data_IF_099006580801
#
_entry.id   IF_099006580801
#
_cell.length_a   1.000
_cell.length_b   1.000
_cell.length_c   1.000
_cell.angle_alpha   90.00
_cell.angle_beta   90.00
_cell.angle_gamma   90.00
#
_symmetry.space_group_name_H-M   'P 1'
#
loop_
_entity.id
_entity.type
_entity.pdbx_description
1 polymer ?
#
# COMPACT_ATOMS: atom_id res chain seq x y z
N UNK A 1 10.08 -42.79 5.41
CA UNK A 1 8.89 -42.29 6.14
C UNK A 1 8.12 -44.11 6.60
N UNK A 2 7.11 -43.57 7.82
CA UNK A 2 6.66 -44.87 7.94
C UNK A 2 4.80 -44.88 7.34
N UNK A 3 4.37 -45.80 7.52
CA UNK A 3 2.85 -46.22 7.37
C UNK A 3 1.96 -45.24 7.32
N UNK A 4 1.94 -45.04 8.73
CA UNK A 4 0.96 -44.05 9.18
C UNK A 4 1.44 -42.63 8.16
N UNK A 5 2.82 -42.34 7.94
CA UNK A 5 2.74 -40.82 7.51
C UNK A 5 1.83 -40.95 6.08
N UNK A 6 2.64 -42.40 5.04
CA UNK A 6 2.57 -42.52 3.89
C UNK A 6 0.88 -42.63 4.02
N UNK A 7 0.23 -42.53 5.27
CA UNK A 7 -1.74 -43.35 5.07
C UNK A 7 -2.22 -41.74 5.15
N UNK A 8 -1.34 -40.96 5.99
CA UNK A 8 -2.19 -39.50 5.84
C UNK A 8 -1.90 -38.77 4.62
N UNK A 9 -0.84 -38.71 3.53
CA UNK A 9 -0.32 -38.51 2.58
C UNK A 9 -0.98 -39.20 1.19
N UNK A 10 -1.65 -40.44 1.33
CA UNK A 10 -2.33 -41.09 0.05
C UNK A 10 -3.38 -39.99 -0.52
N UNK A 11 -4.34 -39.54 0.39
CA UNK A 11 -5.20 -38.77 -0.63
C UNK A 11 -4.66 -37.26 -0.97
N UNK A 12 -3.89 -36.87 -0.62
CA UNK A 12 -2.99 -35.77 -1.06
C UNK A 12 -2.07 -35.88 -2.26
N UNK A 13 -1.41 -37.26 -2.17
CA UNK A 13 -0.72 -37.36 -3.64
C UNK A 13 -1.83 -38.03 -4.31
N UNK A 14 -3.28 -38.40 -4.68
CA UNK A 14 -3.76 -38.67 -5.16
C UNK A 14 -4.34 -36.64 -5.66
N UNK A 15 -4.74 -36.35 -4.97
CA UNK A 15 -5.35 -34.72 -5.35
C UNK A 15 -4.19 -33.87 -5.91
N UNK A 16 -2.79 -34.39 -6.17
CA UNK A 16 -1.48 -33.94 -6.59
C UNK A 16 -1.42 -32.62 -5.89
N UNK A 17 -1.74 -32.80 -4.73
CA UNK A 17 -1.28 -31.55 -3.77
C UNK A 17 0.11 -31.50 -2.98
N UNK A 18 0.49 -32.62 -3.05
CA UNK A 18 1.62 -33.04 -2.14
C UNK A 18 3.05 -31.78 -2.20
N UNK A 19 3.72 -31.55 -1.64
CA UNK A 19 4.98 -30.53 -1.99
C UNK A 19 6.01 -31.83 -2.95
N UNK A 20 7.23 -31.61 -3.53
CA UNK A 20 7.91 -32.42 -3.82
C UNK A 20 9.08 -33.41 -3.06
N UNK A 21 9.30 -32.98 -1.94
CA UNK A 21 9.74 -33.99 -1.45
C UNK A 21 8.93 -34.78 -0.84
N UNK A 22 8.01 -34.36 -0.01
CA UNK A 22 6.73 -35.23 0.30
C UNK A 22 6.58 -36.79 -0.69
N UNK A 23 6.27 -36.31 -2.00
CA UNK A 23 5.85 -36.58 -3.09
C UNK A 23 6.72 -37.68 -3.46
N UNK A 24 7.89 -37.21 -3.35
CA UNK A 24 9.23 -38.32 -3.54
C UNK A 24 9.24 -39.39 -2.62
N UNK A 25 9.08 -39.07 -1.05
CA UNK A 25 8.76 -39.69 -0.39
C UNK A 25 8.27 -40.97 -0.31
N UNK A 26 6.34 -40.59 -0.96
CA UNK A 26 5.45 -41.16 -0.95
C UNK A 26 5.65 -42.29 -1.97
N UNK A 27 6.18 -42.15 -2.85
CA UNK A 27 6.86 -42.93 -4.33
C UNK A 27 7.70 -43.96 -3.61
N UNK A 28 8.58 -43.52 -3.21
CA UNK A 28 9.66 -44.21 -2.77
C UNK A 28 8.72 -45.73 -1.64
N UNK A 29 8.26 -45.18 -0.85
CA UNK A 29 7.33 -45.94 -0.22
C UNK A 29 6.62 -47.02 -0.37
N UNK A 30 5.78 -46.53 -1.23
CA UNK A 30 4.77 -47.28 -2.11
C UNK A 30 5.38 -48.45 -3.28
N UNK A 31 6.83 -47.94 -3.63
CA UNK A 31 7.74 -49.19 -3.94
C UNK A 31 8.14 -50.35 -3.14
N UNK A 32 7.96 -50.25 -1.69
CA UNK A 32 8.63 -51.09 -0.88
C UNK A 32 7.40 -51.82 -0.01
N UNK A 33 6.56 -50.38 0.49
CA UNK A 33 5.30 -51.43 1.26
C UNK A 33 3.48 -51.83 0.41
N UNK A 34 3.74 -52.96 0.56
CA UNK A 34 2.23 -53.80 0.32
C UNK A 34 1.12 -52.97 0.21
N UNK A 35 1.01 -53.12 1.79
CA UNK A 35 0.00 -52.18 2.30
C UNK A 35 -0.59 -51.01 1.81
N UNK A 36 0.49 -50.52 1.64
CA UNK A 36 0.30 -48.50 1.47
C UNK A 36 -0.59 -49.02 -0.04
N UNK A 37 -0.04 -49.70 -0.70
CA UNK A 37 0.06 -49.88 -2.35
C UNK A 37 -1.60 -49.91 -2.48
N UNK A 38 -1.86 -51.02 -1.99
CA UNK A 38 -3.30 -51.38 -1.80
C UNK A 38 -3.93 -50.73 -0.96
N UNK A 39 -3.96 -50.09 -0.21
CA UNK A 39 -4.78 -48.82 0.55
C UNK A 39 -4.99 -47.35 -1.01
N UNK A 40 -3.81 -47.54 -1.38
CA UNK A 40 -3.81 -46.23 -2.85
C UNK A 40 -4.75 -46.49 -3.92
N UNK A 41 -4.76 -47.95 -4.32
CA UNK A 41 -5.57 -48.71 -5.28
C UNK A 41 -7.15 -48.39 -4.54
N UNK A 42 -7.12 -48.70 -3.64
CA UNK A 42 -8.73 -48.49 -2.56
C UNK A 42 -9.22 -46.91 -3.25
N UNK A 43 -8.60 -46.08 -2.99
CA UNK A 43 -8.70 -44.39 -2.86
C UNK A 43 -8.92 -44.19 -4.49
N UNK A 44 -7.97 -44.84 -5.21
CA UNK A 44 -7.93 -44.44 -7.18
C UNK A 44 -9.18 -44.93 -7.47
N UNK A 45 -9.49 -46.22 -6.61
CA UNK A 45 -11.29 -46.34 -7.14
C UNK A 45 -12.30 -45.81 -7.07
N UNK A 46 -12.31 -45.19 -5.19
CA UNK A 46 -13.03 -44.30 -5.10
C UNK A 46 -12.86 -43.05 -5.80
N UNK A 47 -11.55 -42.45 -6.46
CA UNK A 47 -11.83 -41.19 -6.64
C UNK A 47 -12.26 -41.50 -8.10
N UNK A 48 -12.00 -42.63 -8.61
CA UNK A 48 -13.21 -42.28 -10.07
C UNK A 48 -14.51 -42.88 -10.15
N UNK A 49 -15.08 -43.98 -8.53
CA UNK A 49 -16.66 -43.90 -8.78
C UNK A 49 -17.13 -42.12 -8.50
N UNK A 50 -15.94 -41.66 -7.35
CA UNK A 50 -16.75 -40.17 -7.39
C UNK A 50 -16.59 -39.12 -7.90
N UNK A 51 -15.19 -39.53 -9.28
CA UNK A 51 -15.01 -38.46 -10.54
C UNK A 51 -16.29 -38.65 -11.48
N UNK A 52 -17.38 -39.20 -11.32
CA UNK A 52 -18.77 -38.97 -11.99
C UNK A 52 -18.92 -37.32 -12.70
N UNK A 53 -18.83 -37.37 -13.85
CA UNK A 53 -18.82 -36.32 -14.30
C UNK A 53 -20.73 -35.82 -14.27
N UNK A 54 -21.59 -36.00 -13.67
CA UNK A 54 -22.77 -35.37 -13.90
C UNK A 54 -22.51 -34.56 -14.33
N UNK A 55 -22.65 -33.95 -15.90
CA UNK A 55 -22.71 -33.20 -16.49
C UNK A 55 -23.63 -31.99 -16.04
N UNK A 56 -23.59 -31.37 -14.98
CA UNK A 56 -23.97 -30.30 -13.92
C UNK A 56 -23.90 -29.38 -15.20
N UNK A 57 -24.87 -29.44 -16.11
CA UNK A 57 -25.05 -28.13 -16.94
C UNK A 57 -24.91 -26.68 -16.56
N UNK A 58 -23.81 -25.90 -17.04
CA UNK A 58 -23.69 -24.80 -16.17
C UNK A 58 -24.82 -23.56 -16.53
N UNK A 59 -25.13 -23.00 -15.52
CA UNK A 59 -26.52 -22.39 -15.69
C UNK A 59 -26.44 -21.41 -17.10
N UNK A 60 -27.15 -21.31 -17.95
CA UNK A 60 -27.18 -20.43 -18.43
C UNK A 60 -26.42 -18.93 -18.82
N UNK A 61 -26.88 -18.71 -17.15
CA UNK A 61 -26.33 -17.16 -16.97
C UNK A 61 -25.71 -16.80 -16.04
N UNK A 62 -24.39 -17.91 -16.03
CA UNK A 62 -23.58 -17.93 -14.66
C UNK A 62 -22.44 -16.98 -15.27
N UNK A 63 -22.00 -16.81 -16.29
CA UNK A 63 -21.27 -16.03 -17.19
C UNK A 63 -21.55 -14.17 -16.85
N UNK A 64 -23.33 -14.25 -17.56
CA UNK A 64 -24.08 -13.07 -17.14
C UNK A 64 -23.68 -12.39 -15.24
N UNK A 65 -23.56 -13.39 -14.82
CA UNK A 65 -24.09 -12.83 -13.17
C UNK A 65 -22.40 -12.80 -12.79
N UNK A 66 -21.38 -13.73 -13.12
CA UNK A 66 -20.06 -13.05 -12.44
C UNK A 66 -19.72 -11.52 -13.78
N UNK A 67 -20.01 -11.08 -15.00
CA UNK A 67 -19.85 -10.25 -15.26
C UNK A 67 -20.10 -9.15 -14.70
N UNK A 68 -21.77 -9.01 -14.20
CA UNK A 68 -22.47 -8.57 -13.75
C UNK A 68 -21.99 -7.66 -11.91
N UNK A 69 -21.32 -9.06 -11.93
CA UNK A 69 -20.37 -8.81 -10.45
C UNK A 69 -18.82 -8.19 -10.63
N UNK A 70 -18.20 -8.34 -11.48
CA UNK A 70 -16.84 -8.07 -12.15
C UNK A 70 -17.57 -6.68 -12.12
N UNK A 71 -18.68 -6.15 -12.91
CA UNK A 71 -18.71 -4.59 -13.48
C UNK A 71 -19.34 -3.56 -12.36
N UNK A 72 -19.87 -4.47 -11.25
CA UNK A 72 -20.37 -3.68 -10.17
C UNK A 72 -19.19 -3.65 -9.31
N UNK A 73 -18.14 -3.82 -9.49
CA UNK A 73 -17.02 -4.18 -8.27
C UNK A 73 -15.78 -3.14 -8.80
N UNK A 74 -15.90 -3.28 -10.23
CA UNK A 74 -15.09 -1.77 -11.11
C UNK A 74 -16.04 -0.81 -10.78
N UNK A 75 -17.21 -0.58 -10.66
CA UNK A 75 -17.87 0.81 -10.54
C UNK A 75 -17.72 1.38 -9.15
N UNK A 76 -17.56 -0.35 -8.14
CA UNK A 76 -17.33 0.41 -6.79
C UNK A 76 -16.00 1.15 -6.29
N UNK A 77 -14.88 0.50 -7.28
CA UNK A 77 -13.63 0.91 -7.32
C UNK A 77 -13.34 2.20 -7.92
N UNK A 78 -13.99 2.51 -9.10
CA UNK A 78 -13.90 3.68 -9.76
C UNK A 78 -14.54 5.06 -9.07
N UNK A 79 -16.38 4.81 -8.52
CA UNK A 79 -16.38 5.84 -7.40
C UNK A 79 -15.51 5.91 -6.39
N UNK A 80 -15.04 4.64 -5.88
CA UNK A 80 -13.63 4.99 -4.44
C UNK A 80 -12.84 5.84 -5.16
N UNK A 81 -12.41 5.27 -5.94
CA UNK A 81 -10.98 6.40 -6.93
C UNK A 81 -11.25 7.80 -7.09
N UNK A 82 -12.52 7.94 -7.84
CA UNK A 82 -12.95 9.42 -7.84
C UNK A 82 -13.35 10.52 -6.69
N UNK A 83 -13.75 9.61 -5.12
CA UNK A 83 -14.07 10.49 -4.16
C UNK A 83 -12.83 11.09 -3.91
N UNK A 84 -12.98 12.83 -4.03
CA UNK A 84 -11.83 13.54 -4.06
C UNK A 84 -11.44 12.97 -2.24
N UNK A 85 -10.34 12.79 -2.17
CA UNK A 85 -10.03 12.71 -0.90
C UNK A 85 -9.77 13.81 0.03
N UNK A 86 -11.23 13.23 0.67
CA UNK A 86 -11.63 14.03 1.69
C UNK A 86 -11.04 14.30 2.63
N UNK A 87 -10.31 16.12 2.55
CA UNK A 87 -10.05 16.73 3.67
C UNK A 87 -10.40 17.51 4.42
N UNK A 88 -11.03 16.16 5.19
CA UNK A 88 -11.97 16.64 6.48
C UNK A 88 -11.32 17.48 7.13
N UNK A 89 -11.43 19.16 7.02
CA UNK A 89 -10.89 20.24 7.52
C UNK A 89 -10.44 19.26 8.96
N UNK A 90 -11.27 18.37 9.59
CA UNK A 90 -10.52 17.81 10.91
C UNK A 90 -9.24 17.53 10.92
N UNK A 91 -8.60 16.74 9.52
CA UNK A 91 -7.25 16.28 9.59
C UNK A 91 -6.55 17.38 9.40
N UNK A 92 -6.78 18.30 8.53
CA UNK A 92 -6.04 19.71 8.64
C UNK A 92 -6.00 20.30 10.19
N UNK A 93 -7.16 20.18 10.80
CA UNK A 93 -6.96 21.00 12.05
C UNK A 93 -6.36 20.01 13.06
N UNK A 94 -6.34 18.56 12.76
CA UNK A 94 -5.13 17.85 13.50
C UNK A 94 -3.55 17.73 13.16
N UNK A 95 -3.66 18.05 11.93
CA UNK A 95 -2.34 18.30 11.49
C UNK A 95 -1.78 19.96 11.98
N UNK A 96 -2.50 20.85 12.19
CA UNK A 96 -1.79 22.26 12.51
C UNK A 96 -1.91 22.10 13.91
N UNK A 97 -2.57 21.24 14.58
CA UNK A 97 -2.47 21.30 16.25
C UNK A 97 -0.99 20.28 16.65
N UNK A 98 -1.20 19.39 16.03
CA UNK A 98 0.54 18.55 16.33
C UNK A 98 1.37 19.08 16.04
N UNK A 99 1.39 19.81 14.62
CA UNK A 99 2.43 21.20 13.79
C UNK A 99 2.92 22.15 14.90
N UNK A 100 1.81 22.92 15.48
CA UNK A 100 1.77 23.50 16.87
C UNK A 100 2.11 23.29 17.91
N UNK A 101 1.89 21.64 18.93
CA UNK A 101 2.68 21.27 19.79
C UNK A 101 3.85 21.17 19.72
N UNK A 102 4.25 19.97 18.39
CA UNK A 102 5.69 19.93 18.19
C UNK A 102 6.01 21.02 18.16
N UNK A 103 6.11 22.40 17.98
CA UNK A 103 6.87 23.84 17.58
C UNK A 103 6.64 23.87 19.33
N UNK A 104 5.97 23.88 20.19
CA UNK A 104 6.11 24.85 21.05
C UNK A 104 6.87 23.94 22.32
N UNK A 105 6.45 22.12 21.95
CA UNK A 105 7.87 21.31 22.68
C UNK A 105 8.65 21.12 22.34
N UNK A 106 9.32 21.62 21.12
CA UNK A 106 10.37 22.03 20.78
C UNK A 106 11.28 23.24 21.65
N UNK A 107 10.30 24.19 21.66
CA UNK A 107 10.35 25.44 22.39
C UNK A 107 10.77 25.67 23.95
N UNK A 108 9.84 24.72 24.32
CA UNK A 108 10.08 24.97 25.71
C UNK A 108 11.53 23.82 26.12
N UNK A 109 11.47 22.97 25.61
CA UNK A 109 13.03 22.33 25.51
C UNK A 109 14.22 22.44 25.20
N UNK A 110 14.25 23.78 24.57
CA UNK A 110 15.32 24.53 24.15
C UNK A 110 15.34 26.25 24.99
N UNK A 111 15.19 26.19 25.93
CA UNK A 111 15.10 27.69 26.82
C UNK A 111 15.91 28.68 26.31
N UNK A 112 17.08 28.73 25.80
CA UNK A 112 18.45 29.34 25.48
C UNK A 112 17.67 30.06 23.77
N UNK A 113 16.93 29.35 23.06
CA UNK A 113 16.13 30.39 22.21
C UNK A 113 14.85 30.97 22.36
N UNK A 114 14.36 31.12 23.55
CA UNK A 114 13.07 31.53 23.90
C UNK A 114 13.16 33.28 24.19
N UNK A 115 14.41 33.23 24.50
CA UNK A 115 14.72 34.71 24.79
C UNK A 115 15.14 35.52 23.83
N UNK A 116 15.80 35.16 22.89
CA UNK A 116 15.97 35.27 21.65
C UNK A 116 15.41 35.20 20.49
N UNK A 117 14.02 34.59 20.65
CA UNK A 117 13.15 34.50 19.62
C UNK A 117 12.07 35.86 20.01
N UNK A 118 11.51 35.66 20.96
CA UNK A 118 10.81 37.00 21.73
C UNK A 118 10.95 38.40 21.19
N UNK A 119 12.51 38.48 21.65
CA UNK A 119 13.22 39.76 20.96
C UNK A 119 12.79 40.14 19.44
N UNK A 120 13.17 38.74 18.66
CA UNK A 120 13.39 38.87 17.29
C UNK A 120 11.86 39.29 16.48
N UNK A 121 11.01 38.19 17.10
CA UNK A 121 9.46 38.47 16.74
C UNK A 121 9.00 40.11 16.54
N UNK A 122 9.64 40.79 17.82
CA UNK A 122 9.09 41.88 17.81
C UNK A 122 9.72 42.96 17.20
N UNK A 123 10.70 43.16 17.13
CA UNK A 123 11.35 43.74 15.46
C UNK A 123 11.22 43.31 14.31
N UNK A 124 10.75 41.78 14.21
CA UNK A 124 11.31 41.35 12.37
C UNK A 124 10.14 41.53 11.62
N UNK A 125 8.63 41.79 12.42
CA UNK A 125 7.49 41.98 11.28
C UNK A 125 7.48 43.17 10.32
N UNK A 126 8.25 44.68 10.65
CA UNK A 126 9.04 45.24 9.81
C UNK A 126 9.27 44.91 8.76
N UNK A 127 10.93 43.93 8.96
CA UNK A 127 11.53 43.89 8.73
C UNK A 127 11.87 42.56 7.43
N UNK A 128 11.22 41.78 7.90
CA UNK A 128 10.70 40.47 6.68
C UNK A 128 10.67 41.31 5.31
N UNK A 129 9.98 42.37 4.79
CA UNK A 129 9.28 42.86 3.69
C UNK A 129 11.23 43.27 2.97
N UNK A 130 12.36 43.88 4.03
CA UNK A 130 13.40 44.50 3.59
C UNK A 130 14.54 43.65 3.32
N UNK A 131 14.36 42.80 4.15
CA UNK A 131 15.31 40.89 3.83
C UNK A 131 15.26 40.37 2.85
N UNK A 132 13.57 40.30 2.19
CA UNK A 132 13.90 40.15 1.00
C UNK A 132 14.51 40.49 -0.11
N UNK A 133 14.72 42.22 0.38
CA UNK A 133 15.68 43.03 -0.78
C UNK A 133 17.04 42.84 -0.80
N UNK A 134 17.65 42.61 0.09
CA UNK A 134 18.66 42.33 0.85
C UNK A 134 20.01 41.50 0.09
N UNK A 135 20.56 42.06 -1.13
CA UNK A 135 21.59 40.76 -1.53
C UNK A 135 23.04 40.59 -0.85
N UNK A 136 22.66 40.15 1.08
CA UNK A 136 23.38 39.78 1.75
C UNK A 136 23.82 38.56 2.20
N UNK A 137 24.45 37.53 2.71
CA UNK A 137 24.81 36.17 3.74
C UNK A 137 23.65 35.61 4.60
N UNK A 138 22.18 36.80 4.09
CA UNK A 138 21.42 35.57 4.74
C UNK A 138 20.66 35.12 3.96
N UNK A 139 20.90 34.25 2.81
CA UNK A 139 20.58 33.24 2.01
C UNK A 139 20.85 31.95 2.56
N UNK A 140 21.49 31.39 3.79
CA UNK A 140 21.94 30.16 4.22
C UNK A 140 20.43 29.93 5.11
N UNK A 141 19.84 30.82 6.10
CA UNK A 141 18.74 30.27 6.58
C UNK A 141 17.79 29.46 5.93
N UNK A 142 17.43 30.70 4.42
CA UNK A 142 16.52 30.54 3.28
C UNK A 142 16.73 29.06 2.88
N UNK A 143 17.80 28.77 2.51
CA UNK A 143 18.23 27.24 2.13
C UNK A 143 17.95 26.35 2.50
N UNK A 144 18.09 26.77 4.35
CA UNK A 144 17.99 25.39 5.65
C UNK A 144 16.36 25.22 5.38
N UNK A 145 15.77 26.31 5.52
CA UNK A 145 14.24 26.24 5.79
C UNK A 145 14.08 25.29 4.37
N UNK A 146 14.23 25.70 3.34
CA UNK A 146 13.52 25.04 1.98
C UNK A 146 14.00 23.54 1.96
N UNK A 147 15.17 23.04 2.81
CA UNK A 147 15.82 21.70 2.89
C UNK A 147 14.77 20.93 4.09
N UNK A 148 14.65 21.73 5.03
CA UNK A 148 13.40 21.24 5.73
C UNK A 148 12.34 20.55 5.72
N UNK A 149 11.74 21.67 5.01
CA UNK A 149 10.39 21.40 4.15
C UNK A 149 10.41 20.78 2.97
N UNK A 150 11.30 20.27 2.40
CA UNK A 150 11.35 19.50 0.97
C UNK A 150 11.51 17.90 1.93
N UNK A 151 12.57 17.56 2.86
CA UNK A 151 12.61 16.45 3.79
C UNK A 151 11.85 16.11 4.45
N UNK A 152 10.96 17.12 5.55
CA UNK A 152 9.21 17.29 5.79
C UNK A 152 8.35 16.21 4.63
N UNK A 153 8.52 16.95 4.11
CA UNK A 153 7.20 16.28 2.50
C UNK A 153 7.64 14.81 2.44
N UNK A 154 9.19 15.01 1.88
CA UNK A 154 9.74 13.68 1.25
C UNK A 154 9.13 12.55 1.96
N UNK A 155 9.43 12.52 4.04
CA UNK A 155 9.37 11.82 4.93
C UNK A 155 8.08 11.76 5.26
N UNK A 156 6.89 12.16 4.72
CA UNK A 156 5.84 12.30 4.89
C UNK A 156 5.52 11.33 3.75
N UNK A 157 5.60 11.66 2.42
CA UNK A 157 4.92 10.76 1.23
C UNK A 157 5.63 9.56 1.40
N UNK A 158 6.99 9.43 2.00
CA UNK A 158 7.44 8.41 2.47
C UNK A 158 6.57 6.68 3.59
N UNK A 159 6.15 7.51 4.58
CA UNK A 159 5.31 7.41 5.25
C UNK A 159 3.98 6.77 4.85
N UNK A 160 3.60 7.42 3.76
CA UNK A 160 2.11 7.43 3.91
C UNK A 160 1.69 6.42 2.87
N UNK A 161 2.81 5.11 2.54
CA UNK A 161 2.47 4.43 1.58
C UNK A 161 2.41 4.42 -0.14
N UNK A 162 2.35 3.27 -1.01
CA UNK A 162 3.17 3.31 -1.94
C UNK A 162 1.79 4.16 -2.86
N UNK A 163 0.13 3.94 -2.53
CA UNK A 163 -0.97 4.47 -3.11
C UNK A 163 -0.90 5.86 -3.33
N UNK A 164 -0.22 6.27 -1.99
CA UNK A 164 -0.36 7.96 -1.86
C UNK A 164 0.70 8.72 -2.48
N UNK A 165 1.81 8.32 -2.49
CA UNK A 165 2.58 8.57 -3.41
C UNK A 165 2.38 8.26 -5.26
N UNK A 166 1.53 7.03 -5.66
CA UNK A 166 1.12 7.14 -7.01
C UNK A 166 0.15 8.35 -7.48
N UNK A 167 -0.75 8.54 -6.51
CA UNK A 167 -1.56 9.41 -6.59
C UNK A 167 -1.47 10.97 -6.31
N UNK A 168 -0.44 11.11 -5.30
CA UNK A 168 0.41 12.94 -5.67
C UNK A 168 1.10 12.36 -7.03
N UNK A 169 2.03 11.73 -7.33
CA UNK A 169 2.75 11.98 -8.48
C UNK A 169 1.65 12.15 -10.29
N UNK A 170 -0.07 11.31 -10.22
CA UNK A 170 -0.56 11.82 -10.73
C UNK A 170 -1.04 13.33 -11.01
N UNK A 171 -1.54 13.62 -9.32
CA UNK A 171 -1.70 15.12 -9.43
C UNK A 171 -1.00 16.04 -9.81
N UNK A 172 -0.14 15.97 -9.04
CA UNK A 172 1.36 16.70 -9.51
C UNK A 172 1.37 16.96 -11.15
N UNK A 173 1.46 16.01 -11.89
CA UNK A 173 1.61 15.87 -13.28
C UNK A 173 0.59 16.44 -14.03
N UNK A 174 -1.21 16.70 -13.66
CA UNK A 174 -2.10 16.83 -13.84
C UNK A 174 -1.73 18.82 -13.67
N UNK A 175 -1.45 19.08 -12.81
CA UNK A 175 -1.50 20.43 -12.70
C UNK A 175 0.10 21.07 -13.47
N UNK A 176 0.87 20.47 -13.48
CA UNK A 176 2.25 20.88 -14.27
C UNK A 176 1.59 20.79 -15.22
N UNK A 177 1.37 20.16 -16.17
CA UNK A 177 0.47 20.34 -17.37
C UNK A 177 -0.09 21.01 -17.76
N UNK A 178 -1.43 21.34 -16.82
CA UNK A 178 -2.39 22.37 -16.69
C UNK A 178 -1.78 23.71 -16.84
N UNK A 179 -0.46 23.81 -15.86
CA UNK A 179 0.00 25.36 -15.76
C UNK A 179 1.30 25.78 -16.63
N UNK A 180 1.37 24.85 -18.01
CA UNK A 180 2.31 24.41 -19.02
C UNK A 180 1.13 25.18 -19.89
N UNK A 181 0.23 25.11 -20.34
CA UNK A 181 -1.21 25.16 -20.88
C UNK A 181 -1.44 27.03 -20.40
N UNK A 182 -1.35 27.79 -19.91
CA UNK A 182 -1.10 28.71 -20.05
C UNK A 182 -0.41 29.49 -20.98
N UNK A 183 -0.86 30.89 -21.40
CA UNK A 183 -1.25 31.10 -23.11
C UNK A 183 0.03 31.86 -23.50
N UNK A 184 0.33 31.24 -24.89
CA UNK A 184 1.34 32.52 -25.92
C UNK A 184 -0.41 33.32 -26.20
N UNK A 185 -0.75 34.13 -25.39
CA UNK A 185 -1.04 35.76 -25.52
C UNK A 185 0.18 36.45 -25.46
N UNK A 186 0.66 37.17 -26.33
CA UNK A 186 1.33 38.10 -26.91
C UNK A 186 2.74 38.48 -26.37
#
# INVERSE_FOLDING_TARGET
>A
MNCAQAQADLQLYIDGRLDQHRFSAVETHLGTCRRCRHDLALYEILHEALADPSEESEPDNLTALVMARIASTERQKRIASTQPFGWRWRDALLAAVLGTASTLLFLLMNPSLGTSFYMTIAHSFPLLVTLIRAEGPGSIPWIAWIIWITVGVTLTLWLAGAEVRATWKRSLTHHLATRLQFPQLW
#
